data_IF_573620923485
#
_entry.id   IF_573620923485
#
_cell.length_a   1.000
_cell.length_b   1.000
_cell.length_c   1.000
_cell.angle_alpha   90.00
_cell.angle_beta   90.00
_cell.angle_gamma   90.00
#
_symmetry.space_group_name_H-M   'P 1'
#
loop_
_entity.id
_entity.type
_entity.pdbx_description
1 polymer ?
#
# COMPACT_ATOMS: atom_id res chain seq x y z
N UNK A 1 2.97 -0.20 -9.69
CA UNK A 1 3.16 0.90 -7.90
C UNK A 1 2.05 1.87 -7.65
N UNK A 2 2.30 2.93 -8.04
CA UNK A 2 1.05 3.52 -8.02
C UNK A 2 -0.45 3.34 -7.52
N UNK A 3 -0.94 2.56 -9.01
CA UNK A 3 -2.07 2.32 -9.25
C UNK A 3 -2.55 1.20 -8.36
N UNK A 4 -1.73 0.40 -8.09
CA UNK A 4 -2.12 -0.79 -6.87
C UNK A 4 -1.99 0.55 -5.44
N UNK A 5 -1.19 1.11 -4.74
CA UNK A 5 -1.31 1.79 -3.89
C UNK A 5 -2.46 3.03 -3.89
N UNK A 6 -3.45 3.24 -5.00
CA UNK A 6 -4.57 4.46 -5.44
C UNK A 6 -5.52 2.97 -4.64
N UNK A 7 -5.81 1.75 -5.39
CA UNK A 7 -6.35 0.60 -5.63
C UNK A 7 -6.52 0.52 -3.82
N UNK A 8 -4.98 0.46 -2.91
CA UNK A 8 -5.54 0.13 -1.81
C UNK A 8 -6.00 1.23 -0.78
N UNK A 9 -5.81 2.67 -1.08
CA UNK A 9 -6.31 3.51 -0.23
C UNK A 9 -7.94 3.62 -0.69
N UNK A 10 -8.21 3.01 -2.15
CA UNK A 10 -9.93 3.46 -1.97
C UNK A 10 -10.45 2.35 -1.82
N UNK A 11 -9.68 1.07 -1.33
CA UNK A 11 -10.04 -0.45 -0.60
C UNK A 11 -10.44 -0.08 0.64
N UNK A 12 -9.20 0.78 1.43
CA UNK A 12 -9.35 0.58 3.16
C UNK A 12 -10.72 2.02 2.66
N UNK A 13 -11.10 2.57 1.54
CA UNK A 13 -11.77 4.13 1.90
C UNK A 13 -13.37 3.24 1.84
N UNK A 14 -13.52 2.00 0.80
CA UNK A 14 -15.04 1.46 0.57
C UNK A 14 -15.32 0.31 1.56
N UNK A 15 -14.11 -0.42 1.66
CA UNK A 15 -14.20 -1.82 2.83
C UNK A 15 -14.31 -1.56 3.95
N UNK A 16 -12.87 -0.86 4.59
CA UNK A 16 -13.13 -0.35 6.11
C UNK A 16 -14.18 0.53 7.04
N UNK A 17 -15.19 0.83 6.34
CA UNK A 17 -16.41 1.54 6.86
C UNK A 17 -16.82 0.66 7.87
N UNK A 18 -16.91 -0.68 7.50
CA UNK A 18 -17.82 -1.48 8.52
C UNK A 18 -16.68 -2.25 9.24
N UNK A 19 -15.85 -2.29 10.08
CA UNK A 19 -14.81 -3.11 10.59
C UNK A 19 -15.61 -4.16 11.40
N UNK A 20 -15.95 -5.45 11.37
CA UNK A 20 -16.83 -6.76 11.33
C UNK A 20 -16.81 -6.50 13.34
N UNK A 21 -16.42 -5.42 13.81
CA UNK A 21 -16.00 -5.68 15.34
C UNK A 21 -17.17 -4.82 16.15
N UNK A 22 -17.75 -5.24 17.08
CA UNK A 22 -18.71 -4.56 17.68
C UNK A 22 -18.07 -2.60 18.55
N UNK A 23 -19.27 -2.15 18.18
CA UNK A 23 -19.34 -0.38 18.70
C UNK A 23 -17.84 0.21 18.35
N UNK A 24 -16.96 -0.16 18.25
CA UNK A 24 -15.67 0.61 17.52
C UNK A 24 -14.97 0.33 16.11
N UNK A 25 -15.65 1.16 15.08
CA UNK A 25 -15.00 0.94 13.83
C UNK A 25 -14.22 2.24 13.71
N UNK A 26 -12.68 2.19 13.56
CA UNK A 26 -11.77 3.05 13.17
C UNK A 26 -11.33 2.90 11.75
N UNK A 27 -12.28 3.85 11.20
CA UNK A 27 -12.50 3.90 9.60
C UNK A 27 -11.01 4.83 9.40
N UNK A 28 -10.00 5.24 9.89
CA UNK A 28 -9.41 6.39 10.08
C UNK A 28 -8.20 5.92 10.24
N UNK A 29 -8.01 4.75 11.35
CA UNK A 29 -6.88 3.84 10.82
C UNK A 29 -6.27 3.65 9.63
N UNK A 30 -7.42 2.87 9.11
CA UNK A 30 -6.64 2.07 7.73
C UNK A 30 -6.77 2.70 6.56
N UNK A 31 -7.14 3.94 6.95
CA UNK A 31 -7.28 5.05 5.64
C UNK A 31 -5.84 5.87 5.89
N UNK A 32 -5.29 6.33 7.20
CA UNK A 32 -4.13 6.61 7.26
C UNK A 32 -2.88 5.44 7.29
N UNK A 33 -2.96 4.30 7.36
CA UNK A 33 -1.78 3.49 7.58
C UNK A 33 -1.86 2.57 5.43
N UNK A 34 -2.91 3.05 4.65
CA UNK A 34 -3.20 2.89 3.14
C UNK A 34 -2.62 3.80 2.51
N UNK A 35 -2.33 5.40 2.95
CA UNK A 35 -2.05 6.65 2.68
C UNK A 35 -0.18 6.72 3.26
N UNK A 36 -0.40 6.35 4.43
CA UNK A 36 1.63 7.07 4.69
C UNK A 36 1.87 5.31 4.62
N UNK A 37 1.83 4.31 4.86
CA UNK A 37 2.70 3.32 5.01
C UNK A 37 2.69 2.55 3.79
N UNK A 38 1.32 2.50 2.74
CA UNK A 38 1.71 2.73 1.63
C UNK A 38 2.30 3.36 0.80
N UNK A 39 1.93 4.86 1.08
CA UNK A 39 3.14 5.47 0.34
C UNK A 39 4.40 5.53 0.71
N UNK A 40 4.68 5.42 1.57
CA UNK A 40 6.43 4.98 2.34
C UNK A 40 6.60 3.69 1.48
N UNK A 41 6.30 2.26 1.84
CA UNK A 41 6.37 1.05 0.68
C UNK A 41 6.74 1.41 -0.85
N UNK A 42 5.53 2.00 -1.52
CA UNK A 42 6.09 2.66 -2.77
C UNK A 42 6.95 3.96 -3.41
N UNK A 43 7.51 4.54 -2.38
CA UNK A 43 8.37 5.29 -2.34
C UNK A 43 9.84 5.58 -3.14
N UNK A 44 10.06 4.47 -2.44
CA UNK A 44 11.57 3.44 -3.04
C UNK A 44 11.72 3.25 -4.18
N UNK A 45 10.91 2.06 -4.49
CA UNK A 45 10.60 1.08 -5.74
C UNK A 45 10.61 2.21 -7.04
N UNK A 46 9.37 3.42 -6.43
CA UNK A 46 9.16 4.15 -7.83
C UNK A 46 10.39 5.11 -7.95
N UNK A 47 11.18 5.42 -7.09
CA UNK A 47 12.64 6.63 -7.86
C UNK A 47 13.02 5.25 -8.16
N UNK A 48 13.67 4.42 -7.61
CA UNK A 48 14.29 2.96 -8.21
C UNK A 48 13.92 2.84 -10.28
N UNK A 49 12.76 2.66 -10.41
CA UNK A 49 12.24 2.53 -11.71
C UNK A 49 12.51 3.61 -12.52
N UNK A 50 12.26 5.35 -11.65
CA UNK A 50 12.51 6.63 -12.65
C UNK A 50 13.95 6.43 -12.92
N UNK A 51 14.84 6.35 -12.05
CA UNK A 51 16.59 6.81 -11.65
C UNK A 51 17.16 5.77 -12.25
N UNK A 52 16.67 4.07 -12.43
CA UNK A 52 17.61 3.11 -12.55
C UNK A 52 16.99 2.03 -12.99
N UNK A 53 16.16 1.97 -14.09
CA UNK A 53 15.66 1.37 -15.39
C UNK A 53 16.29 -0.17 -15.05
N UNK A 54 15.70 -0.95 -15.25
CA UNK A 54 16.34 -2.19 -16.01
C UNK A 54 17.15 -2.81 -15.14
N UNK A 55 17.68 -2.18 -13.96
CA UNK A 55 18.42 -2.84 -13.08
C UNK A 55 17.66 -4.31 -12.52
N UNK A 56 18.54 -5.18 -11.90
CA UNK A 56 18.23 -6.36 -10.97
C UNK A 56 17.96 -6.17 -9.70
N UNK A 57 18.37 -5.11 -9.17
CA UNK A 57 18.38 -4.56 -7.93
C UNK A 57 16.90 -3.93 -8.01
N UNK A 58 16.62 -2.57 -8.58
CA UNK A 58 15.53 -2.17 -8.97
C UNK A 58 13.95 -3.15 -9.47
N UNK A 59 14.15 -4.24 -9.67
CA UNK A 59 13.06 -5.54 -9.79
C UNK A 59 12.90 -6.24 -8.55
N UNK A 60 14.07 -6.08 -7.57
CA UNK A 60 13.84 -7.26 -6.42
C UNK A 60 13.24 -6.42 -5.62
N UNK A 61 13.78 -5.02 -5.59
CA UNK A 61 12.82 -3.97 -4.86
C UNK A 61 11.76 -3.72 -5.09
N UNK A 62 11.19 -3.76 -6.43
CA UNK A 62 9.37 -3.26 -7.17
C UNK A 62 8.65 -5.34 -6.28
N UNK A 63 9.31 -5.91 -6.55
CA UNK A 63 8.94 -7.29 -5.82
C UNK A 63 8.59 -7.72 -4.66
N UNK A 64 9.47 -6.78 -3.91
CA UNK A 64 9.13 -6.93 -2.45
C UNK A 64 8.60 -5.73 -1.81
N UNK A 65 8.52 -4.81 -2.29
CA UNK A 65 7.33 -3.47 -2.07
C UNK A 65 5.62 -4.29 -2.97
N UNK A 66 5.95 -5.12 -3.61
CA UNK A 66 4.66 -5.83 -4.18
C UNK A 66 3.76 -7.02 -2.67
N UNK A 67 4.95 -7.61 -2.52
CA UNK A 67 4.28 -8.37 -1.37
C UNK A 67 3.94 -7.52 -0.02
N UNK A 68 4.51 -6.32 0.49
CA UNK A 68 4.75 -5.84 1.49
C UNK A 68 3.17 -4.70 1.19
N UNK A 69 2.95 -4.36 0.13
CA UNK A 69 1.53 -4.06 -0.41
C UNK A 69 0.59 -4.98 -0.63
N UNK A 70 0.55 -5.72 -0.46
CA UNK A 70 -0.13 -7.16 -0.65
C UNK A 70 -0.77 -7.42 0.97
N UNK A 71 0.39 -7.68 1.77
CA UNK A 71 0.42 -7.77 2.99
C UNK A 71 -0.53 -6.90 3.83
N UNK A 72 -0.28 -5.16 3.87
CA UNK A 72 -0.73 -4.00 3.45
C UNK A 72 -2.23 -4.18 3.54
N UNK A 73 -2.71 -4.77 2.36
CA UNK A 73 -3.96 -4.63 1.94
C UNK A 73 -4.50 -6.19 2.62
N UNK A 74 -4.61 -6.63 2.81
CA UNK A 74 -4.98 -8.06 3.77
C UNK A 74 -5.46 -7.09 4.78
N UNK A 75 -4.70 -6.30 5.19
CA UNK A 75 -4.82 -5.66 6.80
C UNK A 75 -5.68 -4.37 6.83
N UNK A 76 -6.10 -3.90 5.42
CA UNK A 76 -6.68 -2.80 5.57
C UNK A 76 -8.21 -2.94 5.43
#
# INVERSE_FOLDING_TARGET
MAFQWVGAVAAALWISPQAWAGSYSETHLHVWMALVLGGFIISLPVALALLQPGRATTRHTIAVAQMLLGALLIHL
#
